data_IF_152944491579
#
_entry.id   IF_152944491579
#
_cell.length_a   1.000
_cell.length_b   1.000
_cell.length_c   1.000
_cell.angle_alpha   90.00
_cell.angle_beta   90.00
_cell.angle_gamma   90.00
#
_symmetry.space_group_name_H-M   'P 1'
#
loop_
_entity.id
_entity.type
_entity.pdbx_description
1 polymer ?
#
# COMPACT_ATOMS: atom_id res chain seq x y z
N UNK A 1 -3.37 -9.61 55.21
CA UNK A 1 -4.66 -8.77 54.45
C UNK A 1 -4.12 -7.88 53.25
N UNK A 2 -3.75 -9.03 52.38
CA UNK A 2 -4.73 -8.65 51.18
C UNK A 2 -4.00 -7.38 50.38
N UNK A 3 -2.93 -7.48 49.12
CA UNK A 3 -2.52 -7.21 48.09
C UNK A 3 -2.73 -7.24 46.89
N UNK A 4 -3.92 -8.05 46.52
CA UNK A 4 -4.59 -8.75 45.60
C UNK A 4 -5.70 -7.74 44.96
N UNK A 5 -6.30 -6.87 45.21
CA UNK A 5 -7.71 -5.73 44.92
C UNK A 5 -7.05 -5.18 43.89
N UNK A 6 -5.83 -4.23 43.01
CA UNK A 6 -5.51 -3.76 41.93
C UNK A 6 -5.25 -4.51 41.07
N UNK A 7 -5.66 -5.65 40.60
CA UNK A 7 -4.62 -6.50 39.89
C UNK A 7 -5.86 -6.11 38.10
N UNK A 8 -7.20 -6.43 39.03
CA UNK A 8 -8.33 -6.75 38.16
C UNK A 8 -8.87 -5.43 37.20
N UNK A 9 -8.20 -3.90 37.16
CA UNK A 9 -8.59 -3.23 36.45
C UNK A 9 -7.11 -3.00 36.02
N UNK A 10 -5.94 -3.23 35.97
CA UNK A 10 -4.92 -2.63 35.01
C UNK A 10 -5.24 -3.70 33.65
N UNK A 11 -4.69 -2.23 32.49
CA UNK A 11 -4.44 -2.59 31.52
C UNK A 11 -3.08 -3.97 31.16
N UNK A 12 -3.83 -5.22 30.87
CA UNK A 12 -3.19 -5.93 30.25
C UNK A 12 -2.66 -5.90 28.88
N UNK A 13 -1.70 -6.51 27.99
CA UNK A 13 -1.13 -7.49 26.77
C UNK A 13 -2.30 -7.78 26.05
N UNK A 14 -3.05 -8.61 26.60
CA UNK A 14 -4.30 -9.31 26.15
C UNK A 14 -5.47 -8.29 25.81
N UNK A 15 -5.84 -7.64 27.11
CA UNK A 15 -6.62 -6.20 26.78
C UNK A 15 -6.40 -5.47 25.93
N UNK A 16 -5.68 -4.52 26.31
CA UNK A 16 -4.79 -3.62 25.17
C UNK A 16 -5.01 -3.87 23.59
N UNK A 17 -4.49 -4.72 23.58
CA UNK A 17 -4.53 -5.35 21.89
C UNK A 17 -5.67 -6.12 21.66
N UNK A 18 -6.52 -6.90 22.34
CA UNK A 18 -8.12 -7.40 22.00
C UNK A 18 -7.28 -8.29 21.16
N UNK A 19 -6.73 -9.28 21.86
CA UNK A 19 -6.15 -10.59 21.43
C UNK A 19 -7.19 -11.54 21.03
N UNK A 20 -7.90 -11.56 22.53
CA UNK A 20 -9.16 -12.56 22.35
C UNK A 20 -10.56 -12.35 21.26
N UNK A 21 -10.52 -11.47 21.04
CA UNK A 21 -11.21 -11.28 20.15
C UNK A 21 -10.53 -10.97 18.62
N UNK A 22 -9.11 -11.21 18.44
CA UNK A 22 -8.93 -11.26 17.05
C UNK A 22 -8.38 -12.32 16.82
N UNK A 23 -8.31 -13.16 17.91
CA UNK A 23 -7.89 -14.85 17.53
C UNK A 23 -9.00 -15.89 17.33
N UNK A 24 -10.28 -15.01 17.19
CA UNK A 24 -11.80 -15.22 17.06
C UNK A 24 -12.10 -15.19 15.89
N UNK A 25 -11.31 -14.05 14.72
CA UNK A 25 -11.81 -13.74 13.59
C UNK A 25 -11.53 -14.46 12.43
N UNK A 26 -10.98 -15.61 12.47
CA UNK A 26 -10.38 -16.94 11.58
C UNK A 26 -11.33 -17.65 11.63
N UNK A 27 -12.46 -17.87 10.66
CA UNK A 27 -13.66 -18.34 10.27
C UNK A 27 -13.67 -19.53 9.32
N UNK A 28 -12.88 -20.45 9.15
CA UNK A 28 -13.25 -21.51 7.88
C UNK A 28 -14.46 -21.61 7.67
N UNK A 29 -14.52 -21.79 6.21
CA UNK A 29 -15.93 -22.06 5.82
C UNK A 29 -16.05 -23.61 4.79
N UNK A 30 -15.07 -24.01 4.47
CA UNK A 30 -14.53 -25.57 4.15
C UNK A 30 -15.27 -26.76 4.88
N UNK A 31 -16.44 -27.70 4.41
CA UNK A 31 -16.45 -28.63 5.61
C UNK A 31 -15.66 -29.87 5.74
N UNK A 32 -14.99 -30.16 6.96
CA UNK A 32 -14.39 -30.81 7.32
C UNK A 32 -12.83 -29.85 7.46
N UNK A 33 -12.69 -28.93 8.24
CA UNK A 33 -12.91 -27.96 7.51
C UNK A 33 -10.76 -27.91 7.01
N UNK A 34 -10.76 -27.76 5.47
CA UNK A 34 -9.31 -27.86 4.79
C UNK A 34 -8.19 -27.22 5.66
N UNK A 35 -7.22 -27.71 5.85
CA UNK A 35 -6.14 -27.38 7.05
C UNK A 35 -5.33 -25.85 6.30
N UNK A 36 -5.16 -25.86 4.93
CA UNK A 36 -4.86 -24.38 4.41
C UNK A 36 -5.56 -23.08 4.48
N UNK A 37 -6.92 -23.29 4.51
CA UNK A 37 -7.93 -22.54 4.31
C UNK A 37 -7.53 -21.03 6.16
N UNK A 38 -7.04 -22.28 6.33
CA UNK A 38 -6.76 -21.11 7.66
C UNK A 38 -5.16 -20.43 7.65
N UNK A 39 -4.51 -21.06 6.90
CA UNK A 39 -3.00 -20.14 6.34
C UNK A 39 -4.11 -18.97 5.65
N UNK A 40 -4.49 -19.30 4.79
CA UNK A 40 -5.23 -18.32 3.67
C UNK A 40 -5.79 -17.20 4.16
N UNK A 41 -6.66 -17.11 5.43
CA UNK A 41 -7.67 -16.26 6.14
C UNK A 41 -6.69 -15.44 6.87
N UNK A 42 -5.70 -15.88 7.63
CA UNK A 42 -4.69 -15.09 8.52
C UNK A 42 -3.70 -14.28 7.50
N UNK A 43 -3.14 -14.59 6.91
CA UNK A 43 -2.12 -13.97 5.75
C UNK A 43 -3.31 -12.87 5.38
N UNK A 44 -4.16 -12.85 4.70
CA UNK A 44 -5.17 -12.15 4.22
C UNK A 44 -5.72 -10.93 5.24
N UNK A 45 -5.81 -11.70 6.42
CA UNK A 45 -6.02 -10.49 7.19
C UNK A 45 -4.75 -9.50 7.79
N UNK A 46 -3.71 -10.36 7.84
CA UNK A 46 -2.24 -9.61 8.17
C UNK A 46 -1.41 -8.87 6.87
N UNK A 47 -2.59 -8.84 5.51
CA UNK A 47 -2.10 -7.89 4.72
C UNK A 47 -3.53 -6.58 5.12
N UNK A 48 -4.09 -7.43 5.53
CA UNK A 48 -5.14 -5.96 5.39
C UNK A 48 -4.88 -4.55 6.46
N UNK A 49 -4.56 -5.33 7.80
CA UNK A 49 -3.37 -4.94 9.17
C UNK A 49 -2.44 -3.90 8.90
N UNK A 50 -1.95 -4.69 7.38
CA UNK A 50 -0.25 -3.87 6.93
C UNK A 50 -0.96 -3.04 6.11
N UNK A 51 -1.82 -2.90 5.41
CA UNK A 51 -2.65 -1.63 4.76
C UNK A 51 -3.49 -0.39 5.24
N UNK A 52 -3.94 -1.02 6.47
CA UNK A 52 -4.32 0.04 7.55
C UNK A 52 -3.04 0.79 8.30
N UNK A 53 -2.14 -0.18 8.62
CA UNK A 53 -0.78 0.70 9.24
C UNK A 53 -0.19 1.67 8.06
N UNK A 54 -0.36 1.33 6.72
CA UNK A 54 0.18 2.37 5.45
C UNK A 54 -0.30 2.96 5.31
N UNK A 55 -1.85 3.19 5.61
CA UNK A 55 -2.53 4.21 5.39
C UNK A 55 -2.05 5.08 6.28
N UNK A 56 -2.07 4.68 7.83
CA UNK A 56 -1.99 6.03 8.71
C UNK A 56 -0.28 6.36 8.69
N UNK A 57 0.73 5.41 8.30
CA UNK A 57 2.00 5.89 8.02
C UNK A 57 2.18 7.10 6.66
N UNK A 58 1.31 6.88 5.62
CA UNK A 58 1.55 7.82 4.46
C UNK A 58 0.55 9.00 4.75
N UNK A 59 -0.68 9.48 5.44
CA UNK A 59 -0.94 10.71 5.93
C UNK A 59 -0.13 11.42 6.80
N UNK A 60 0.61 10.42 7.70
CA UNK A 60 1.60 11.42 8.33
C UNK A 60 2.92 11.59 7.56
N UNK A 61 3.31 11.10 6.77
CA UNK A 61 4.41 11.68 5.99
C UNK A 61 3.67 12.33 5.46
N UNK A 62 2.81 12.68 4.56
CA UNK A 62 2.50 13.52 3.90
C UNK A 62 2.67 14.95 4.75
N UNK A 63 1.77 14.82 5.99
CA UNK A 63 1.71 16.05 7.18
C UNK A 63 2.86 16.38 7.59
N UNK A 64 4.17 15.53 7.37
CA UNK A 64 5.33 15.61 8.02
C UNK A 64 6.61 16.65 6.71
N UNK A 65 6.35 16.19 5.80
CA UNK A 65 6.59 16.87 4.21
C UNK A 65 6.15 18.24 4.28
N UNK A 66 4.40 18.53 4.11
CA UNK A 66 3.36 19.71 3.96
C UNK A 66 4.43 20.92 4.86
N UNK A 67 4.96 20.17 6.39
CA UNK A 67 5.46 21.44 7.21
C UNK A 67 7.13 21.67 7.02
N UNK A 68 7.38 20.89 6.33
CA UNK A 68 8.62 20.58 6.27
C UNK A 68 9.62 20.06 7.28
N UNK A 69 9.09 19.00 7.90
CA UNK A 69 9.53 18.01 9.12
C UNK A 69 10.79 16.99 8.38
N UNK A 70 11.37 17.25 7.57
CA UNK A 70 12.72 16.48 7.19
C UNK A 70 13.28 14.95 7.65
N UNK A 71 12.97 15.50 9.03
CA UNK A 71 13.74 14.35 9.85
C UNK A 71 12.64 13.47 10.41
N UNK A 72 11.74 13.74 10.59
CA UNK A 72 10.26 13.02 10.71
C UNK A 72 10.21 12.25 9.59
N UNK A 73 9.76 13.06 8.55
CA UNK A 73 9.27 12.44 7.16
C UNK A 73 10.20 11.19 6.58
N UNK A 74 11.30 11.54 6.68
CA UNK A 74 12.55 9.99 6.46
C UNK A 74 12.16 8.80 7.65
N UNK A 75 11.72 9.13 8.71
CA UNK A 75 12.04 8.19 9.98
C UNK A 75 10.63 7.73 9.29
N UNK A 76 9.43 8.13 8.66
CA UNK A 76 8.47 7.23 8.52
C UNK A 76 8.46 7.00 7.54
N UNK A 77 8.86 7.53 5.95
CA UNK A 77 9.05 6.97 4.96
C UNK A 77 10.09 5.72 4.99
N UNK A 78 11.09 5.58 6.10
CA UNK A 78 11.71 4.76 6.27
C UNK A 78 10.93 3.22 6.56
N UNK A 79 9.98 3.37 7.74
CA UNK A 79 9.21 2.32 8.06
C UNK A 79 8.00 2.26 7.24
N UNK A 80 7.70 2.95 6.39
CA UNK A 80 6.46 2.17 5.36
C UNK A 80 7.73 1.31 4.39
N UNK A 81 8.77 1.99 3.68
CA UNK A 81 9.23 0.62 3.26
C UNK A 81 9.92 -0.42 3.76
N UNK A 82 10.19 -0.24 5.25
CA UNK A 82 10.25 -1.49 5.88
C UNK A 82 9.22 -2.44 6.05
N UNK A 83 7.74 -2.00 6.39
CA UNK A 83 6.26 -2.73 5.99
C UNK A 83 6.23 -3.17 4.72
N UNK A 84 6.88 -2.42 3.76
CA UNK A 84 6.34 -3.22 2.40
C UNK A 84 7.46 -4.01 1.83
N UNK A 85 8.70 -4.63 2.45
CA UNK A 85 9.42 -5.66 2.58
C UNK A 85 8.80 -6.55 3.30
N UNK A 86 8.10 -6.33 4.20
CA UNK A 86 7.37 -7.19 5.42
C UNK A 86 6.35 -8.15 4.21
N UNK A 87 5.39 -7.14 3.71
CA UNK A 87 4.28 -7.42 2.82
C UNK A 87 4.76 -7.91 1.36
N UNK A 88 6.02 -8.09 1.24
CA UNK A 88 6.68 -8.92 -0.11
C UNK A 88 7.28 -10.10 0.31
N UNK A 89 7.71 -10.39 1.71
CA UNK A 89 8.10 -11.26 2.45
C UNK A 89 7.04 -12.42 2.96
N UNK A 90 6.07 -12.10 3.13
CA UNK A 90 4.75 -12.34 3.28
C UNK A 90 3.93 -13.90 2.41
N UNK A 91 4.44 -12.74 0.92
CA UNK A 91 4.20 -13.74 -0.34
C UNK A 91 5.20 -15.16 -0.26
N UNK A 92 6.01 -15.39 0.39
CA UNK A 92 6.80 -16.53 0.14
C UNK A 92 6.07 -17.81 1.23
N UNK A 93 5.29 -17.16 1.79
CA UNK A 93 4.35 -17.98 2.84
C UNK A 93 2.99 -18.50 2.42
N UNK A 94 2.51 -17.69 1.48
CA UNK A 94 1.43 -18.07 0.92
C UNK A 94 1.81 -18.86 -0.53
N UNK A 95 3.26 -18.87 -0.76
CA UNK A 95 3.42 -19.60 -1.68
C UNK A 95 3.75 -21.06 -1.02
N UNK A 96 4.03 -21.77 -0.32
CA UNK A 96 3.77 -22.62 0.35
C UNK A 96 2.50 -23.57 -0.15
N UNK A 97 1.47 -23.14 -0.22
CA UNK A 97 0.21 -23.98 -0.30
C UNK A 97 0.47 -24.06 -2.13
N UNK A 98 0.23 -25.35 -1.74
CA UNK A 98 0.32 -25.64 -3.63
C UNK A 98 -1.28 -25.89 -4.59
N UNK A 99 -1.11 -25.84 -5.25
CA UNK A 99 -2.87 -25.51 -6.76
C UNK A 99 -3.64 -26.62 -5.87
N UNK A 100 -3.18 -27.69 -5.39
CA UNK A 100 -4.63 -28.60 -5.04
C UNK A 100 -4.93 -28.21 -3.74
N UNK A 101 -4.39 -27.78 -2.60
CA UNK A 101 -4.28 -27.28 -1.59
C UNK A 101 -5.41 -26.39 -1.45
N UNK A 102 -4.73 -24.97 -2.59
CA UNK A 102 -6.08 -23.78 -2.70
C UNK A 102 -7.26 -24.40 -3.25
N UNK A 103 -7.44 -25.27 -4.20
CA UNK A 103 -8.65 -25.58 -4.84
C UNK A 103 -9.07 -26.59 -4.13
N UNK A 104 -8.56 -27.03 -2.66
CA UNK A 104 -9.90 -27.92 -1.91
C UNK A 104 -11.10 -26.94 -1.08
N UNK A 105 -10.48 -25.78 -0.84
CA UNK A 105 -11.99 -24.78 -0.38
C UNK A 105 -11.73 -23.86 -1.37
N UNK A 106 -11.06 -23.58 -2.41
CA UNK A 106 -11.85 -22.45 -3.54
C UNK A 106 -12.85 -22.30 -3.35
N UNK A 107 -13.70 -23.30 -3.90
CA UNK A 107 -15.12 -23.46 -3.76
C UNK A 107 -15.79 -22.76 -2.96
N UNK A 108 -15.43 -22.70 -1.73
CA UNK A 108 -16.13 -21.59 -0.55
C UNK A 108 -16.05 -20.62 -0.45
N UNK A 109 -14.64 -19.85 -1.37
CA UNK A 109 -14.75 -18.40 -1.40
C UNK A 109 -15.82 -17.62 -2.37
N UNK A 110 -16.66 -17.99 -3.02
CA UNK A 110 -17.83 -17.49 -3.55
C UNK A 110 -16.87 -16.27 -4.45
N UNK A 111 -17.50 -15.48 -4.40
CA UNK A 111 -17.10 -14.31 -5.13
C UNK A 111 -15.94 -13.12 -4.66
N UNK A 112 -15.61 -13.63 -3.22
CA UNK A 112 -14.85 -13.17 -2.50
C UNK A 112 -13.35 -13.01 -3.22
N UNK A 113 -12.42 -12.25 -2.86
CA UNK A 113 -11.17 -11.38 -3.76
C UNK A 113 -10.36 -10.58 -3.25
N UNK A 114 -8.81 -10.51 -3.16
CA UNK A 114 -7.99 -9.31 -3.13
C UNK A 114 -8.40 -8.58 -3.67
N UNK A 115 -9.06 -8.33 -4.91
CA UNK A 115 -9.61 -7.40 -5.78
C UNK A 115 -10.58 -6.81 -5.01
N UNK A 116 -11.12 -6.72 -3.87
CA UNK A 116 -12.04 -5.90 -3.10
C UNK A 116 -11.86 -5.33 -2.37
N UNK A 117 -10.17 -5.51 -2.04
CA UNK A 117 -9.50 -4.77 -0.67
C UNK A 117 -9.67 -3.71 -0.93
N UNK A 118 -10.55 -2.73 0.18
CA UNK A 118 -10.67 -1.47 0.64
C UNK A 118 -9.53 -0.51 0.34
N UNK A 119 -8.82 -0.96 2.02
CA UNK A 119 -7.68 -0.49 2.60
C UNK A 119 -6.62 -0.46 1.39
N UNK A 120 -6.42 -1.96 0.18
CA UNK A 120 -5.37 -1.65 -1.11
C UNK A 120 -5.83 -0.26 -1.35
N UNK A 121 -7.09 -0.41 -2.08
CA UNK A 121 -7.28 0.84 -3.21
C UNK A 121 -7.01 2.22 -2.13
N UNK A 122 -7.41 2.29 -1.13
CA UNK A 122 -6.74 3.38 -0.10
C UNK A 122 -5.54 3.93 -0.39
N UNK A 123 -4.34 2.77 0.21
CA UNK A 123 -2.59 3.10 -0.30
C UNK A 123 -2.70 3.11 -1.89
N UNK A 124 -2.97 2.72 -2.77
CA UNK A 124 -3.33 3.36 -4.10
C UNK A 124 -3.04 4.47 -4.19
N UNK A 125 -4.47 4.92 -3.70
CA UNK A 125 -4.60 6.71 -3.81
C UNK A 125 -4.16 7.47 -3.27
N UNK A 126 -3.40 7.46 -2.03
CA UNK A 126 -2.28 8.47 -1.25
C UNK A 126 -0.68 8.07 -2.15
N UNK A 127 -0.94 6.64 -2.83
CA UNK A 127 0.63 6.70 -3.83
C UNK A 127 0.24 7.22 -4.95
N UNK A 128 -0.71 8.12 -5.45
CA UNK A 128 -1.51 8.90 -5.98
C UNK A 128 -2.17 8.13 -7.49
N UNK A 129 -2.49 7.19 -7.63
CA UNK A 129 -3.37 6.30 -8.35
C UNK A 129 -4.63 7.29 -8.60
N UNK A 130 -5.09 7.70 -9.72
CA UNK A 130 -6.57 8.25 -9.84
C UNK A 130 -7.16 8.02 -11.17
N UNK A 131 -7.32 6.91 -11.20
CA UNK A 131 -7.92 5.51 -11.92
C UNK A 131 -9.47 5.44 -11.59
N UNK A 132 -10.67 6.12 -11.60
CA UNK A 132 -11.97 6.26 -11.14
C UNK A 132 -12.47 4.85 -11.62
N UNK A 133 -12.14 4.03 -12.17
CA UNK A 133 -12.32 2.18 -12.42
C UNK A 133 -12.06 1.88 -11.28
N UNK A 134 -11.15 2.00 -10.23
CA UNK A 134 -10.36 1.39 -9.13
C UNK A 134 -11.51 1.08 -8.08
N UNK A 135 -12.52 1.84 -7.77
CA UNK A 135 -12.97 1.85 -6.49
C UNK A 135 -14.67 1.29 -7.29
N UNK A 136 -14.87 1.35 -8.50
CA UNK A 136 -16.04 1.31 -9.07
C UNK A 136 -16.78 -0.08 -8.51
N UNK A 137 -16.51 -0.77 -8.07
CA UNK A 137 -16.67 -2.46 -7.45
C UNK A 137 -17.15 -2.09 -6.29
N UNK A 138 -16.69 -1.55 -5.16
CA UNK A 138 -16.67 -1.47 -3.37
C UNK A 138 -18.26 -0.92 -3.56
N UNK A 139 -18.48 -0.64 -2.26
CA UNK A 139 -19.68 -0.44 -1.24
C UNK A 139 -19.36 1.39 -1.36
N UNK A 140 -20.91 1.52 -1.85
CA UNK A 140 -20.98 3.26 -1.79
C UNK A 140 -20.48 4.04 -0.79
N UNK A 141 -20.06 3.70 0.43
CA UNK A 141 -19.41 4.53 1.80
C UNK A 141 -18.16 4.54 1.42
N UNK A 142 -17.48 3.22 0.74
CA UNK A 142 -16.21 2.92 0.44
C UNK A 142 -15.29 3.80 -0.73
N UNK A 143 -16.30 4.49 -1.23
CA UNK A 143 -16.24 4.91 -2.64
C UNK A 143 -16.00 6.16 -2.10
N UNK A 144 -16.74 6.42 -1.69
CA UNK A 144 -16.85 8.28 -0.63
C UNK A 144 -15.38 8.27 -0.12
N UNK A 145 -15.52 7.33 0.94
CA UNK A 145 -13.68 7.45 1.25
C UNK A 145 -12.82 7.77 0.50
N UNK A 146 -12.88 6.74 -0.43
CA UNK A 146 -11.64 7.12 -1.63
C UNK A 146 -11.60 7.94 -2.62
N UNK A 147 -12.95 8.50 -3.07
CA UNK A 147 -12.71 10.15 -3.33
C UNK A 147 -12.66 10.93 -2.54
N UNK A 148 -12.35 10.98 -1.43
CA UNK A 148 -11.96 11.95 -0.58
C UNK A 148 -10.20 12.52 -0.84
N UNK A 149 -9.93 10.74 -0.26
CA UNK A 149 -8.37 10.84 -0.25
C UNK A 149 -8.17 11.30 -2.04
N UNK A 150 -8.95 10.67 -2.99
CA UNK A 150 -8.29 11.03 -4.07
C UNK A 150 -8.20 12.70 -4.61
N UNK A 151 -9.03 13.53 -4.30
CA UNK A 151 -9.28 14.67 -4.43
C UNK A 151 -7.99 15.97 -3.48
N UNK A 152 -7.71 14.78 -2.22
CA UNK A 152 -6.31 15.52 -1.89
C UNK A 152 -4.54 15.73 -2.98
N UNK A 153 -3.80 16.00 -1.51
CA UNK A 153 -2.78 15.49 -2.46
C UNK A 153 -2.50 13.57 -1.83
N UNK A 154 -1.39 13.73 -2.94
CA UNK A 154 -1.30 12.58 -2.99
C UNK A 154 0.66 12.19 -1.82
N UNK A 155 1.17 11.37 -2.00
CA UNK A 155 2.62 11.85 -1.51
C UNK A 155 3.36 12.41 -2.22
N UNK A 156 3.46 11.99 -3.48
CA UNK A 156 3.89 12.60 -4.61
C UNK A 156 3.65 14.06 -4.42
N UNK A 157 2.59 14.88 -4.72
CA UNK A 157 2.18 16.27 -4.48
C UNK A 157 2.78 16.54 -3.44
N UNK A 158 2.27 15.97 -1.86
CA UNK A 158 2.80 16.72 -0.52
C UNK A 158 4.74 16.87 -0.89
N UNK A 159 5.39 15.69 -1.04
CA UNK A 159 6.77 15.89 -1.56
C UNK A 159 6.77 16.75 -2.79
N UNK A 160 6.36 17.29 -3.84
CA UNK A 160 6.70 18.57 -4.64
C UNK A 160 6.17 19.70 -4.02
N UNK A 161 5.16 19.70 -2.83
CA UNK A 161 5.19 20.89 -1.92
C UNK A 161 6.20 21.11 -0.75
N UNK A 162 6.84 20.49 -0.51
CA UNK A 162 8.00 20.21 0.21
C UNK A 162 9.66 20.84 -0.35
N UNK A 163 9.77 20.39 -1.28
CA UNK A 163 10.44 20.57 -2.35
C UNK A 163 10.63 22.40 -2.45
N UNK A 164 9.29 22.40 -2.75
CA UNK A 164 8.65 23.64 -3.57
C UNK A 164 9.11 24.82 -2.38
N UNK A 165 8.25 24.60 -0.91
CA UNK A 165 8.84 25.36 0.56
C UNK A 165 10.02 25.29 1.17
N UNK A 166 10.96 24.41 0.69
CA UNK A 166 12.43 24.05 0.41
C UNK A 166 13.34 25.04 -0.16
N UNK A 167 12.38 25.99 -1.47
CA UNK A 167 12.96 26.88 -2.24
C UNK A 167 13.38 26.63 -3.41
N UNK A 168 12.91 25.08 -4.09
CA UNK A 168 13.17 24.64 -5.21
C UNK A 168 11.80 24.93 -6.42
N UNK A 169 12.58 25.62 -7.01
CA UNK A 169 11.31 26.47 -8.26
C UNK A 169 9.92 25.25 -8.74
N UNK A 170 8.98 24.77 -8.22
CA UNK A 170 8.31 23.75 -8.47
C UNK A 170 7.28 24.55 -9.43
N UNK A 171 7.12 23.84 -11.05
CA UNK A 171 6.01 24.80 -11.65
C UNK A 171 4.87 24.97 -10.94
N UNK A 172 4.05 26.40 -11.37
CA UNK A 172 2.86 26.42 -10.94
C UNK A 172 1.50 25.58 -11.35
N UNK A 173 2.18 25.34 -12.26
CA UNK A 173 0.69 24.18 -12.97
C UNK A 173 0.38 23.09 -12.38
N UNK A 174 2.10 22.91 -11.82
CA UNK A 174 1.95 21.16 -11.17
C UNK A 174 1.30 21.29 -9.90
N UNK A 175 1.70 22.14 -8.80
CA UNK A 175 1.63 22.54 -7.72
C UNK A 175 -0.09 22.43 -7.77
N UNK A 176 -0.62 23.62 -8.69
CA UNK A 176 -2.48 24.05 -8.79
C UNK A 176 -2.86 22.56 -9.71
N UNK A 177 -2.89 21.81 -9.85
CA UNK A 177 -3.35 20.92 -10.51
C UNK A 177 -4.41 20.67 -10.02
N UNK A 178 -5.67 19.90 -10.29
CA UNK A 178 -6.23 19.31 -10.43
C UNK A 178 -6.54 17.75 -9.68
N UNK A 179 -6.27 17.55 -8.07
CA UNK A 179 -5.78 16.72 -7.50
C UNK A 179 -6.48 15.32 -7.84
N UNK A 180 -7.70 15.49 -8.12
CA UNK A 180 -8.65 14.48 -8.56
C UNK A 180 -7.74 13.72 -10.04
N UNK A 181 -7.40 14.44 -10.78
CA UNK A 181 -6.57 13.92 -11.70
C UNK A 181 -5.21 12.97 -11.39
N UNK A 182 -5.35 12.22 -12.36
CA UNK A 182 -4.01 11.44 -12.95
C UNK A 182 -2.95 12.28 -12.89
N UNK A 183 -1.81 11.89 -11.99
CA UNK A 183 -0.11 12.80 -12.18
C UNK A 183 0.28 12.56 -13.58
N UNK A 184 1.14 13.58 -14.19
CA UNK A 184 1.17 13.04 -15.35
C UNK A 184 2.95 13.48 -15.31
N UNK A 185 3.81 12.71 -15.44
CA UNK A 185 5.58 12.98 -15.37
C UNK A 185 5.68 14.40 -16.06
N UNK A 186 6.57 15.54 -15.69
CA UNK A 186 6.80 16.98 -16.34
C UNK A 186 8.41 17.32 -16.28
N UNK A 187 8.76 17.69 -17.73
CA UNK A 187 9.95 17.91 -17.62
C UNK A 187 10.48 18.84 -16.75
N UNK A 188 9.95 19.85 -16.27
CA UNK A 188 10.52 20.91 -15.46
C UNK A 188 10.59 20.61 -14.20
N UNK A 189 9.51 19.54 -13.79
CA UNK A 189 9.70 18.46 -12.64
C UNK A 189 10.58 18.42 -12.76
N UNK A 190 11.62 17.47 -13.33
CA UNK A 190 12.88 16.49 -13.47
C UNK A 190 13.79 17.78 -13.69
N UNK A 191 13.93 18.53 -14.07
CA UNK A 191 15.10 19.67 -14.01
C UNK A 191 15.16 20.23 -12.85
N UNK A 192 14.06 20.06 -11.73
CA UNK A 192 14.13 20.57 -10.48
C UNK A 192 15.01 19.62 -9.52
N UNK A 193 14.08 18.65 -9.93
CA UNK A 193 14.64 17.31 -10.03
C UNK A 193 16.27 16.94 -9.34
N UNK A 194 16.62 17.24 -10.64
CA UNK A 194 18.25 16.93 -10.50
C UNK A 194 18.98 18.10 -9.89
N UNK A 195 18.74 19.54 -9.91
CA UNK A 195 19.00 20.46 -8.91
C UNK A 195 19.29 20.10 -7.60
N UNK A 196 17.69 19.27 -7.14
CA UNK A 196 18.18 18.92 -5.78
C UNK A 196 18.91 18.13 -5.61
N UNK A 197 18.88 16.42 -6.78
CA UNK A 197 20.10 16.60 -6.34
C UNK A 197 21.59 16.24 -6.07
N UNK A 198 21.84 17.21 -6.91
CA UNK A 198 23.14 17.77 -7.02
C UNK A 198 23.69 18.81 -5.92
N UNK A 199 22.64 19.65 -5.46
CA UNK A 199 23.04 20.71 -4.38
C UNK A 199 22.51 20.83 -2.95
N UNK A 200 20.72 19.72 -2.99
CA UNK A 200 20.57 19.67 -1.54
C UNK A 200 20.26 18.18 -1.30
N UNK A 201 21.28 17.65 -0.64
CA UNK A 201 21.58 16.20 -0.15
C UNK A 201 20.23 15.83 0.60
N UNK A 202 19.96 16.60 1.62
CA UNK A 202 18.67 16.25 2.45
C UNK A 202 17.31 16.03 1.74
N UNK A 203 16.87 16.78 1.18
CA UNK A 203 15.65 17.07 -0.02
C UNK A 203 15.76 15.57 -1.07
N UNK A 204 17.12 15.55 -1.36
CA UNK A 204 17.63 14.34 -2.22
C UNK A 204 17.23 12.72 -1.91
N UNK A 205 17.42 12.79 -0.02
CA UNK A 205 17.60 11.67 0.77
C UNK A 205 15.92 11.50 0.39
N UNK A 206 15.03 12.43 0.85
CA UNK A 206 13.42 12.11 0.41
C UNK A 206 13.03 11.69 -0.54
N UNK A 207 13.75 11.76 -1.72
CA UNK A 207 13.14 11.34 -3.08
C UNK A 207 13.57 10.27 -3.35
N UNK A 208 15.05 9.87 -2.71
CA UNK A 208 15.25 8.28 -3.00
C UNK A 208 14.69 7.19 -1.91
N UNK A 209 13.98 7.66 -1.28
CA UNK A 209 13.15 7.24 0.37
C UNK A 209 11.63 7.09 -0.62
N UNK A 210 11.40 7.65 -1.20
CA UNK A 210 10.20 7.95 -2.37
C UNK A 210 10.81 6.21 -3.72
N UNK A 211 11.81 6.55 -4.18
CA UNK A 211 11.91 5.54 -5.31
C UNK A 211 12.01 4.20 -4.22
N UNK A 212 12.46 3.69 -3.26
CA UNK A 212 12.76 2.78 -2.35
C UNK A 212 10.94 2.59 -2.18
N UNK A 213 9.87 3.53 -2.01
CA UNK A 213 8.92 2.90 -2.20
C UNK A 213 7.92 2.26 -3.09
N UNK A 214 8.61 3.11 -4.11
CA UNK A 214 7.98 2.47 -5.42
C UNK A 214 8.64 1.52 -6.31
N UNK A 215 9.72 1.00 -5.54
CA UNK A 215 10.56 -0.34 -6.23
C UNK A 215 9.83 -1.43 -5.08
N UNK A 216 9.66 -1.10 -3.92
CA UNK A 216 8.69 -2.17 -3.14
C UNK A 216 7.48 -2.55 -3.52
N UNK A 217 6.92 -1.25 -3.76
CA UNK A 217 5.15 -1.97 -4.69
C UNK A 217 5.58 -2.32 -6.11
N UNK A 218 6.50 -2.28 -7.02
CA UNK A 218 6.50 -3.15 -7.98
C UNK A 218 6.91 -4.30 -7.82
N UNK A 219 7.53 -4.32 -6.64
CA UNK A 219 8.23 -5.94 -6.39
C UNK A 219 7.10 -6.47 -5.68
N UNK A 220 6.43 -5.76 -5.17
CA UNK A 220 4.91 -6.96 -4.48
C UNK A 220 4.03 -7.43 -5.37
N UNK A 221 3.74 -6.18 -6.49
CA UNK A 221 2.83 -6.25 -7.41
C UNK A 221 3.81 -7.88 -9.01
N UNK A 222 4.56 -7.43 -8.64
CA UNK A 222 5.70 -8.47 -9.33
C UNK A 222 5.48 -10.07 -8.86
N UNK A 223 5.90 -10.33 -7.56
CA UNK A 223 5.75 -11.38 -6.67
C UNK A 223 4.23 -11.78 -6.63
N UNK A 224 3.47 -10.82 -6.63
CA UNK A 224 1.58 -11.33 -6.72
C UNK A 224 1.73 -11.85 -7.98
N UNK A 225 1.83 -11.01 -8.70
CA UNK A 225 2.01 -11.91 -10.18
C UNK A 225 1.70 -13.33 -10.39
N UNK A 226 3.41 -13.39 -10.20
CA UNK A 226 3.85 -14.68 -10.00
C UNK A 226 2.93 -15.67 -8.76
N UNK A 227 2.78 -15.26 -7.78
CA UNK A 227 2.00 -16.18 -6.52
C UNK A 227 0.75 -16.69 -7.67
N UNK A 228 -0.48 -15.65 -7.72
CA UNK A 228 -0.95 -16.23 -8.62
C UNK A 228 -1.03 -16.87 -9.91
N UNK A 229 -0.13 -16.79 -10.74
CA UNK A 229 0.11 -17.72 -11.95
C UNK A 229 0.26 -19.13 -11.69
N UNK A 230 1.10 -19.03 -10.20
CA UNK A 230 1.67 -20.25 -9.50
C UNK A 230 0.61 -21.28 -8.89
N UNK A 231 -0.18 -20.32 -8.63
CA UNK A 231 -1.79 -21.24 -7.54
C UNK A 231 -2.87 -21.49 -8.32
N UNK A 232 -3.25 -20.46 -9.88
CA UNK A 232 -4.55 -20.82 -10.08
C UNK A 232 -4.18 -20.80 -11.72
N UNK A 233 -2.98 -20.53 -11.98
CA UNK A 233 -2.34 -20.53 -13.79
C UNK A 233 -3.39 -19.92 -14.44
N UNK A 234 -3.88 -19.83 -15.77
CA UNK A 234 -4.68 -18.84 -16.20
C UNK A 234 -6.43 -18.75 -15.83
N UNK A 235 -6.68 -19.57 -15.23
CA UNK A 235 -7.86 -19.46 -14.23
C UNK A 235 -8.65 -17.96 -14.18
N UNK A 236 -9.92 -17.40 -14.38
CA UNK A 236 -10.24 -16.68 -13.51
C UNK A 236 -10.09 -15.92 -12.00
N UNK A 237 -10.16 -14.68 -11.54
CA UNK A 237 -9.89 -15.18 -10.31
C UNK A 237 -11.75 -14.90 -9.95
N UNK A 238 -11.71 -15.11 -8.37
CA UNK A 238 -12.89 -15.74 -7.84
C UNK A 238 -14.14 -14.29 -7.86
N UNK A 239 -13.80 -13.36 -7.76
CA UNK A 239 -14.58 -11.98 -7.98
C UNK A 239 -14.52 -10.99 -9.57
N UNK A 240 -14.05 -12.28 -10.64
CA UNK A 240 -14.36 -11.83 -11.74
C UNK A 240 -13.27 -11.32 -12.52
N UNK A 241 -12.42 -10.77 -12.20
CA UNK A 241 -11.27 -10.09 -12.65
C UNK A 241 -10.43 -11.19 -13.83
N UNK A 242 -9.75 -10.85 -15.05
CA UNK A 242 -9.29 -11.77 -15.92
C UNK A 242 -7.92 -12.61 -14.60
N UNK A 243 -7.93 -12.41 -13.68
CA UNK A 243 -6.91 -13.38 -12.90
C UNK A 243 -5.52 -12.62 -13.28
N UNK A 244 -4.71 -13.21 -13.85
CA UNK A 244 -3.47 -12.73 -13.69
C UNK A 244 -3.11 -11.71 -14.89
N UNK A 245 -3.76 -11.94 -16.19
CA UNK A 245 -3.59 -10.59 -17.16
C UNK A 245 -3.67 -9.13 -16.79
N UNK A 246 -5.00 -9.55 -15.24
CA UNK A 246 -5.18 -7.99 -15.56
C UNK A 246 -4.13 -7.21 -14.35
N UNK A 247 -3.67 -8.10 -13.55
CA UNK A 247 -2.34 -8.23 -12.52
C UNK A 247 -1.04 -7.78 -13.20
N UNK A 248 -1.05 -8.54 -14.28
CA UNK A 248 0.49 -7.78 -15.46
C UNK A 248 0.28 -6.50 -15.96
N UNK A 249 -0.48 -6.17 -16.12
CA UNK A 249 -0.75 -4.67 -16.95
C UNK A 249 -0.61 -3.63 -15.98
N UNK A 250 -0.75 -4.26 -14.57
CA UNK A 250 0.15 -2.98 -13.25
C UNK A 250 1.49 -3.12 -13.21
N UNK A 251 2.73 -4.21 -14.06
CA UNK A 251 3.68 -4.28 -13.66
C UNK A 251 4.23 -2.86 -14.64
N UNK A 252 5.68 -2.57 -13.98
CA UNK A 252 6.49 -1.90 -14.34
C UNK A 252 5.93 -0.22 -15.05
N UNK A 253 4.81 0.15 -13.94
CA UNK A 253 3.96 1.44 -13.82
C UNK A 253 4.48 1.90 -12.60
N UNK A 254 6.07 2.67 -12.85
CA UNK A 254 6.53 3.32 -11.40
C UNK A 254 5.18 4.34 -11.04
N UNK A 255 5.50 4.40 -9.78
CA UNK A 255 4.04 5.47 -9.53
C UNK A 255 4.74 7.03 -9.26
N UNK A 256 5.98 7.42 -8.82
CA UNK A 256 6.78 8.21 -8.87
C UNK A 256 7.95 8.39 -10.29
N UNK A 257 7.15 8.61 -11.42
CA UNK A 257 8.01 8.37 -13.01
C UNK A 257 8.92 9.48 -12.89
N UNK A 258 9.11 10.92 -12.94
CA UNK A 258 9.76 11.68 -12.72
C UNK A 258 11.01 11.29 -12.19
N UNK A 259 10.79 10.88 -10.72
CA UNK A 259 12.11 10.27 -10.12
C UNK A 259 12.97 9.00 -10.95
N UNK A 260 12.13 8.15 -11.84
CA UNK A 260 12.52 7.44 -12.22
C UNK A 260 13.66 7.92 -14.06
N UNK A 261 12.46 8.72 -14.38
CA UNK A 261 13.26 9.43 -15.88
C UNK A 261 14.32 10.34 -15.55
N UNK A 262 14.61 10.58 -14.37
CA UNK A 262 16.26 11.43 -14.47
C UNK A 262 17.36 10.77 -14.30
N UNK A 263 17.27 9.37 -13.66
CA UNK A 263 18.18 8.36 -13.68
C UNK A 263 19.19 8.41 -14.61
N UNK A 264 18.86 8.70 -15.78
CA UNK A 264 19.35 8.47 -17.09
C UNK A 264 20.53 9.79 -16.84
N UNK A 265 20.08 11.18 -16.48
CA UNK A 265 20.56 12.10 -16.39
C UNK A 265 21.10 12.89 -15.79
N UNK A 266 21.44 11.71 -14.78
CA UNK A 266 22.93 12.32 -13.65
C UNK A 266 24.32 11.96 -14.43
#
# INVERSE_FOLDING_TARGET
>A
MSENENFDSALTYTSYLAIDELLKLQRPLSTGPEHDEMLFIIIHQTYELWFKQLIHEFQQAQRALEIGDTHYALAILGRIRTIMKVCVAQIDILETMTPLQFNSFRGYLSSSSGFQSAQFRKVEALLGRRDNKMAGHLPLDIQKDIAEITSGNSIWDSALVYLHNAGHAMPASVLNRDKSEQYVANKEVQDVLLVVHQTDPERAMVCERLVDIDEGIQEWRYRHVKMVERTIGQKMGTGGSSGADYLRSTLFNPVFGDLWEIRSRF
#
